data_IF_631809612980
#
_entry.id   IF_631809612980
#
_cell.length_a   1.000
_cell.length_b   1.000
_cell.length_c   1.000
_cell.angle_alpha   90.00
_cell.angle_beta   90.00
_cell.angle_gamma   90.00
#
_symmetry.space_group_name_H-M   'P 1'
#
loop_
_entity.id
_entity.type
_entity.pdbx_description
1 polymer ?
#
# COMPACT_ATOMS: atom_id res chain seq x y z
N UNK A 1 14.42 -2.15 -5.73
CA UNK A 1 14.37 -3.10 -4.39
C UNK A 1 13.62 -2.32 -3.32
N UNK A 2 14.03 -1.49 -2.81
CA UNK A 2 13.62 -0.37 -1.37
C UNK A 2 11.96 0.03 -1.80
N UNK A 3 11.54 0.79 -3.17
CA UNK A 3 10.59 1.25 -3.42
C UNK A 3 9.54 0.36 -2.93
N UNK A 4 9.48 -0.66 -3.57
CA UNK A 4 8.44 -2.14 -3.77
C UNK A 4 8.03 -2.80 -2.60
N UNK A 5 9.07 -2.62 -1.72
CA UNK A 5 8.92 -2.88 -0.26
C UNK A 5 8.61 -1.85 0.39
N UNK A 6 8.87 -1.19 0.36
CA UNK A 6 8.10 0.13 0.84
C UNK A 6 6.68 0.51 1.03
N UNK A 7 6.29 0.20 -0.47
CA UNK A 7 4.88 0.61 -0.94
C UNK A 7 3.61 -0.41 -0.64
N UNK A 8 4.43 -1.54 -0.26
CA UNK A 8 3.79 -3.05 -0.01
C UNK A 8 4.07 -3.34 0.84
N UNK A 9 4.87 -2.72 2.11
CA UNK A 9 4.94 -3.16 3.37
C UNK A 9 3.50 -3.31 4.12
N UNK A 10 2.70 -2.82 3.79
CA UNK A 10 1.74 -3.13 4.62
C UNK A 10 0.41 -4.44 4.68
N UNK A 11 0.70 -5.07 2.57
CA UNK A 11 -0.04 -5.74 2.58
C UNK A 11 1.15 -7.46 2.41
N UNK A 12 2.39 -6.90 2.50
CA UNK A 12 3.76 -8.21 3.08
C UNK A 12 3.31 -8.35 4.45
N UNK A 13 3.47 -7.38 5.55
CA UNK A 13 3.07 -8.05 6.36
C UNK A 13 2.04 -8.36 7.43
N UNK A 14 0.73 -8.18 6.79
CA UNK A 14 -0.58 -8.38 6.73
C UNK A 14 -0.64 -10.21 6.16
N UNK A 15 -0.04 -10.53 5.17
CA UNK A 15 -0.04 -11.68 4.29
C UNK A 15 0.63 -12.46 5.85
N UNK A 16 2.06 -12.15 5.98
CA UNK A 16 2.88 -13.14 6.56
C UNK A 16 1.97 -13.20 8.37
N UNK A 17 1.15 -12.32 8.89
CA UNK A 17 -0.13 -12.25 9.93
C UNK A 17 -0.28 -13.60 9.55
N UNK A 18 -1.40 -13.19 8.27
CA UNK A 18 -2.46 -14.40 7.73
C UNK A 18 -1.87 -16.17 7.87
N UNK A 19 -0.66 -15.92 7.33
CA UNK A 19 0.52 -16.96 7.34
C UNK A 19 0.52 -17.87 8.23
N UNK A 20 1.00 -16.77 9.31
CA UNK A 20 1.34 -17.41 10.56
C UNK A 20 0.19 -18.19 11.00
N UNK A 21 -1.22 -17.10 11.50
CA UNK A 21 -2.13 -17.72 11.83
C UNK A 21 -2.76 -19.00 11.03
N UNK A 22 -2.24 -19.10 9.98
CA UNK A 22 -2.83 -19.86 9.32
C UNK A 22 -2.55 -21.36 9.32
N UNK A 23 -0.89 -21.32 9.36
CA UNK A 23 0.05 -22.32 9.93
C UNK A 23 0.08 -23.08 11.18
N UNK A 24 -0.24 -21.86 11.84
CA UNK A 24 0.06 -22.63 13.78
C UNK A 24 -1.83 -23.26 13.74
N UNK A 25 -2.89 -22.92 13.10
CA UNK A 25 -4.06 -23.71 13.36
C UNK A 25 -4.28 -24.92 12.91
N UNK A 26 -3.37 -25.30 11.32
CA UNK A 26 -3.67 -26.24 10.36
C UNK A 26 -2.76 -27.04 11.72
N UNK A 27 -1.60 -26.49 12.45
CA UNK A 27 -0.70 -27.78 13.28
C UNK A 27 -1.69 -28.45 14.76
N UNK A 28 -3.08 -27.42 14.75
CA UNK A 28 -3.62 -27.53 16.08
C UNK A 28 -5.30 -28.34 14.86
N UNK A 29 -5.08 -28.49 14.11
CA UNK A 29 -6.37 -29.20 13.34
C UNK A 29 -7.24 -28.26 12.77
N UNK A 30 -6.97 -28.07 11.76
CA UNK A 30 -8.44 -26.89 10.90
C UNK A 30 -9.71 -27.14 11.64
N UNK A 31 -10.55 -26.71 11.63
CA UNK A 31 -11.66 -26.33 12.27
C UNK A 31 -12.58 -25.25 11.29
N UNK A 32 -13.95 -25.93 11.26
CA UNK A 32 -14.66 -25.00 10.39
C UNK A 32 -14.63 -23.63 10.73
N UNK A 33 -14.20 -23.41 12.09
CA UNK A 33 -14.39 -21.33 12.90
C UNK A 33 -13.25 -21.07 12.32
N UNK A 34 -12.12 -21.99 11.76
CA UNK A 34 -10.89 -21.13 11.37
C UNK A 34 -10.97 -20.61 9.99
N UNK A 35 -11.95 -21.34 9.31
CA UNK A 35 -12.10 -20.58 7.46
C UNK A 35 -12.84 -19.38 7.94
N UNK A 36 -13.72 -19.31 8.83
CA UNK A 36 -14.27 -17.52 9.66
C UNK A 36 -12.87 -16.23 9.99
N UNK A 37 -12.11 -17.19 10.73
CA UNK A 37 -11.27 -16.10 11.60
C UNK A 37 -10.08 -16.06 10.04
N UNK A 38 -9.22 -16.36 9.26
CA UNK A 38 -9.02 -16.28 7.99
C UNK A 38 -9.74 -15.87 7.12
N UNK A 39 -11.11 -15.63 6.50
CA UNK A 39 -11.73 -14.89 5.74
C UNK A 39 -12.04 -13.78 6.61
N UNK A 40 -12.44 -13.57 7.64
CA UNK A 40 -12.11 -12.23 8.50
C UNK A 40 -11.06 -11.37 8.67
N UNK A 41 -9.90 -11.86 8.60
CA UNK A 41 -8.25 -11.20 8.99
C UNK A 41 -8.50 -10.86 7.08
N UNK A 42 -8.67 -11.77 6.22
CA UNK A 42 -8.67 -11.44 4.50
C UNK A 42 -9.32 -10.23 4.02
N UNK A 43 -10.72 -10.17 4.92
CA UNK A 43 -11.52 -9.32 4.58
C UNK A 43 -11.11 -7.74 5.33
N UNK A 44 -10.60 -7.66 6.78
CA UNK A 44 -9.87 -6.75 7.46
C UNK A 44 -8.56 -5.87 6.58
N UNK A 45 -8.57 -6.46 6.01
CA UNK A 45 -7.04 -6.74 5.26
C UNK A 45 -7.24 -5.52 4.55
N UNK A 46 -8.18 -6.52 2.93
CA UNK A 46 -8.51 -5.63 2.03
C UNK A 46 -9.56 -4.60 2.55
N UNK A 47 -10.19 -4.45 3.68
CA UNK A 47 -10.41 -3.15 4.04
C UNK A 47 -9.86 -2.02 4.36
N UNK A 48 -8.72 -2.23 4.93
CA UNK A 48 -7.55 -1.04 5.60
C UNK A 48 -7.07 -1.08 4.07
N UNK A 49 -6.58 -2.30 3.19
CA UNK A 49 -5.83 -1.45 1.91
C UNK A 49 -6.84 -0.45 0.96
N UNK A 50 -8.19 -0.80 1.01
CA UNK A 50 -8.57 0.30 0.24
C UNK A 50 -8.59 1.90 1.02
N UNK A 51 -8.86 1.70 2.30
CA UNK A 51 -8.76 2.89 3.06
C UNK A 51 -7.34 3.68 2.71
N UNK A 52 -6.55 2.74 3.39
CA UNK A 52 -4.93 3.10 3.23
C UNK A 52 -4.28 2.68 1.66
N UNK A 53 -4.51 2.90 0.87
CA UNK A 53 -3.60 2.21 -0.79
C UNK A 53 -3.48 3.64 -0.73
N UNK A 54 -2.02 3.46 -1.56
CA UNK A 54 -1.42 4.89 -2.49
C UNK A 54 -2.45 5.39 -3.24
N UNK A 55 -3.05 5.96 -3.46
CA UNK A 55 -2.92 6.80 -4.51
C UNK A 55 -2.59 7.64 -5.38
N UNK A 56 -2.75 7.98 -6.58
CA UNK A 56 -1.65 9.00 -7.13
C UNK A 56 -2.17 9.86 -6.79
N UNK A 57 -2.01 10.69 -6.15
CA UNK A 57 -1.55 12.56 -6.22
C UNK A 57 -1.77 12.68 -7.38
N UNK A 58 -2.70 13.81 -7.68
CA UNK A 58 -3.16 13.99 -9.04
C UNK A 58 -2.23 14.71 -9.30
N UNK A 59 -1.27 14.79 -10.49
CA UNK A 59 -0.15 15.22 -11.05
C UNK A 59 -0.19 16.89 -11.47
N UNK A 60 -1.42 17.65 -11.27
CA UNK A 60 -1.72 18.62 -11.48
C UNK A 60 -1.00 19.81 -12.18
N UNK A 61 0.04 19.43 -10.88
CA UNK A 61 1.98 20.64 -10.81
C UNK A 61 2.57 20.20 -12.11
N UNK A 62 2.48 18.75 -12.80
CA UNK A 62 3.81 18.50 -13.92
C UNK A 62 3.95 18.88 -14.85
N UNK A 63 2.37 18.39 -15.73
CA UNK A 63 1.97 19.45 -17.46
C UNK A 63 2.13 20.95 -16.92
N UNK A 64 2.12 21.14 -15.91
CA UNK A 64 1.76 23.19 -15.55
C UNK A 64 3.42 23.58 -15.49
N UNK A 65 4.29 22.67 -14.85
CA UNK A 65 5.70 22.78 -14.82
C UNK A 65 6.29 22.80 -15.87
N UNK A 66 6.28 21.59 -16.91
CA UNK A 66 6.51 21.23 -17.88
C UNK A 66 6.29 22.29 -19.27
N UNK A 67 5.16 22.59 -18.87
CA UNK A 67 5.30 24.23 -20.07
C UNK A 67 5.78 25.32 -19.32
N UNK A 68 6.39 25.70 -18.15
CA UNK A 68 6.86 26.69 -18.05
C UNK A 68 8.51 26.41 -18.23
N UNK A 69 8.42 25.19 -18.18
CA UNK A 69 10.24 24.76 -18.51
C UNK A 69 11.00 25.31 -19.70
N UNK A 70 11.32 26.41 -19.94
CA UNK A 70 11.73 26.80 -21.59
C UNK A 70 11.15 28.43 -21.56
N UNK A 71 10.14 28.17 -20.72
CA UNK A 71 9.80 29.71 -21.05
C UNK A 71 10.72 31.62 -21.01
N UNK A 72 11.41 31.04 -20.65
CA UNK A 72 12.71 32.26 -20.49
C UNK A 72 12.78 32.96 -19.05
N UNK A 73 11.54 32.54 -18.05
CA UNK A 73 11.18 33.10 -16.49
C UNK A 73 12.17 31.87 -15.72
N UNK A 74 12.39 32.03 -14.42
CA UNK A 74 12.89 31.04 -13.75
C UNK A 74 11.98 30.69 -13.04
N UNK A 75 11.48 28.91 -12.93
CA UNK A 75 10.34 28.30 -12.37
C UNK A 75 10.72 28.01 -11.25
N UNK A 76 10.22 27.89 -9.92
CA UNK A 76 10.65 27.14 -8.73
C UNK A 76 9.65 26.66 -8.50
N UNK A 77 11.04 24.81 -8.89
CA UNK A 77 10.15 23.38 -8.55
C UNK A 77 10.34 23.19 -7.00
N UNK A 78 9.16 23.62 -6.52
CA UNK A 78 8.89 23.31 -5.21
C UNK A 78 9.05 22.00 -5.21
N UNK A 79 9.95 21.24 -5.53
CA UNK A 79 9.92 19.75 -5.24
C UNK A 79 9.73 19.13 -3.57
N UNK A 80 8.29 18.93 -3.56
CA UNK A 80 7.65 19.14 -2.35
C UNK A 80 8.17 17.27 -1.95
N UNK A 81 9.10 17.28 -0.88
CA UNK A 81 10.17 15.98 -0.61
C UNK A 81 9.10 15.01 0.45
N UNK A 82 8.73 14.13 -0.35
CA UNK A 82 7.44 13.44 0.42
C UNK A 82 8.03 12.23 1.54
N UNK A 83 8.80 12.48 2.48
CA UNK A 83 9.47 12.27 3.65
C UNK A 83 8.15 12.75 5.01
#
# INVERSE_FOLDING_TARGET
MSAFLNHYSLLLAGAAIILIVSVVRLRQGWRRTDWLVVGGLMLGMLAIWLIFRPTATTTAGVDEVDSQIGAGTPVLLELQSPF
#
